data_IF_067741386101
#
_entry.id   IF_067741386101
#
_cell.length_a   1.000
_cell.length_b   1.000
_cell.length_c   1.000
_cell.angle_alpha   90.00
_cell.angle_beta   90.00
_cell.angle_gamma   90.00
#
_symmetry.space_group_name_H-M   'P 1'
#
loop_
_entity.id
_entity.type
_entity.pdbx_description
1 polymer ?
#
# COMPACT_ATOMS: atom_id res chain seq x y z
N UNK A 1 11.99 -7.39 -14.12
CA UNK A 1 12.61 -5.85 -13.39
C UNK A 1 11.14 -4.99 -13.38
N UNK A 2 10.82 -4.50 -14.56
CA UNK A 2 9.55 -3.27 -14.38
C UNK A 2 8.40 -3.46 -13.00
N UNK A 3 7.92 -4.59 -12.87
CA UNK A 3 7.70 -4.98 -11.40
C UNK A 3 8.01 -4.44 -10.64
N UNK A 4 8.93 -4.77 -10.04
CA UNK A 4 9.93 -4.82 -8.99
C UNK A 4 10.00 -3.53 -8.85
N UNK A 5 10.44 -2.28 -9.63
CA UNK A 5 10.33 -1.33 -9.80
C UNK A 5 9.17 -0.10 -9.44
N UNK A 6 7.83 -0.58 -10.19
CA UNK A 6 6.57 -0.02 -9.90
C UNK A 6 6.15 -0.56 -8.80
N UNK A 7 6.11 -1.45 -8.39
CA UNK A 7 6.06 -1.87 -6.77
C UNK A 7 6.73 -1.23 -5.39
N UNK A 8 7.72 -1.10 -5.76
CA UNK A 8 8.68 -0.06 -4.78
C UNK A 8 8.34 0.92 -4.90
N UNK A 9 8.47 2.08 -6.28
CA UNK A 9 7.70 3.17 -6.26
C UNK A 9 6.51 3.35 -5.56
N UNK A 10 5.49 2.51 -5.95
CA UNK A 10 4.24 2.66 -5.22
C UNK A 10 4.56 2.34 -3.38
N UNK A 11 5.20 1.20 -2.88
CA UNK A 11 5.56 1.32 -1.59
C UNK A 11 6.15 2.65 -1.06
N UNK A 12 7.06 3.01 -2.08
CA UNK A 12 7.75 4.67 -1.31
C UNK A 12 6.66 5.36 -1.42
N UNK A 13 6.21 5.86 -2.78
CA UNK A 13 5.00 6.66 -2.28
C UNK A 13 3.84 6.34 -0.90
N UNK A 14 3.48 5.48 -0.52
CA UNK A 14 2.57 4.73 0.12
C UNK A 14 3.26 5.35 1.69
N UNK A 15 4.90 5.05 2.00
CA UNK A 15 5.31 5.40 3.16
C UNK A 15 5.78 6.68 3.03
N UNK A 16 5.70 7.69 2.07
CA UNK A 16 6.20 9.00 1.91
C UNK A 16 4.74 9.95 2.28
N UNK A 17 3.94 9.36 1.98
CA UNK A 17 2.29 9.27 2.04
C UNK A 17 2.04 9.78 3.56
N UNK A 18 2.52 8.36 4.14
CA UNK A 18 2.00 8.21 5.62
C UNK A 18 3.10 8.70 6.85
N UNK A 19 4.30 8.96 5.88
CA UNK A 19 5.27 9.84 7.23
C UNK A 19 5.53 11.43 6.90
N UNK A 20 5.13 11.59 5.53
CA UNK A 20 5.98 13.26 5.22
C UNK A 20 4.39 14.08 5.96
N UNK A 21 3.03 13.44 6.17
CA UNK A 21 2.12 14.17 6.94
C UNK A 21 1.45 13.95 7.73
N UNK A 22 2.17 13.04 8.78
CA UNK A 22 1.41 12.46 9.82
C UNK A 22 -0.03 12.05 9.62
N UNK A 23 -0.62 12.21 8.55
CA UNK A 23 -2.25 11.80 8.12
C UNK A 23 -2.61 10.37 8.91
N UNK A 24 -1.92 9.64 8.99
CA UNK A 24 -2.25 8.10 9.32
C UNK A 24 -2.54 8.48 11.18
N UNK A 25 -1.65 9.23 11.90
CA UNK A 25 -1.99 10.31 13.34
C UNK A 25 -3.42 10.43 13.20
N UNK A 26 -3.29 11.89 12.45
CA UNK A 26 -4.45 13.02 12.55
C UNK A 26 -5.69 12.00 12.11
N UNK A 27 -5.96 11.61 10.74
CA UNK A 27 -6.81 11.39 10.29
C UNK A 27 -6.57 9.51 9.59
N UNK A 28 -6.69 8.73 10.27
CA UNK A 28 -6.73 7.22 9.80
C UNK A 28 -7.57 6.97 9.11
N UNK A 29 -8.72 7.58 8.96
CA UNK A 29 -9.74 6.40 7.68
C UNK A 29 -9.44 7.17 6.46
N UNK A 30 -8.67 8.72 6.25
CA UNK A 30 -8.97 9.56 5.51
C UNK A 30 -7.68 8.86 4.39
N UNK A 31 -6.50 8.40 5.38
CA UNK A 31 -5.36 7.84 5.11
C UNK A 31 -5.63 6.61 4.85
N UNK A 32 -6.63 5.66 5.45
CA UNK A 32 -6.91 4.47 4.50
C UNK A 32 -7.08 4.68 3.23
N UNK A 33 -8.65 5.41 3.42
CA UNK A 33 -9.32 5.86 1.52
C UNK A 33 -7.78 6.00 0.62
N UNK A 34 -7.24 7.12 1.30
CA UNK A 34 -6.33 7.66 0.48
C UNK A 34 -5.36 6.64 -0.29
N UNK A 35 -5.03 5.47 0.25
CA UNK A 35 -3.65 4.79 -0.33
C UNK A 35 -4.47 3.52 -1.00
N UNK A 36 -5.84 2.60 0.14
CA UNK A 36 -6.58 1.76 -0.89
C UNK A 36 -7.24 2.66 -2.24
N UNK A 37 -7.27 3.95 -2.20
CA UNK A 37 -8.04 4.37 -3.76
C UNK A 37 -6.62 4.12 -4.61
N UNK A 38 -5.21 4.56 -4.42
CA UNK A 38 -4.26 4.60 -5.10
C UNK A 38 -4.01 3.40 -5.37
N UNK A 39 -3.86 2.43 -4.25
CA UNK A 39 -3.33 0.77 -4.48
C UNK A 39 -4.43 0.57 -5.33
N UNK A 40 -5.57 0.44 -5.42
CA UNK A 40 -6.18 -0.08 -6.62
C UNK A 40 -5.77 0.40 -8.21
N UNK A 41 -5.91 1.35 -8.02
CA UNK A 41 -5.39 1.70 -9.51
C UNK A 41 -4.28 1.76 -9.67
N UNK A 42 -3.67 1.48 -8.99
CA UNK A 42 -2.23 1.53 -9.01
C UNK A 42 -2.10 -0.16 -9.33
N UNK A 43 -2.71 -1.39 -8.55
CA UNK A 43 -2.69 -2.56 -9.04
C UNK A 43 -3.78 -3.40 -10.35
N UNK A 44 -4.57 -2.42 -10.76
CA UNK A 44 -5.33 -2.78 -11.36
C UNK A 44 -4.38 -2.32 -12.80
N UNK A 45 -3.51 -1.30 -12.86
CA UNK A 45 -2.05 -0.90 -13.84
C UNK A 45 -1.38 -1.73 -14.14
N UNK A 46 -1.05 -2.14 -12.68
CA UNK A 46 0.46 -3.25 -12.62
C UNK A 46 -0.38 -4.89 -13.34
N UNK A 47 -1.66 -5.07 -12.55
CA UNK A 47 -2.35 -6.33 -12.82
C UNK A 47 -2.53 -6.50 -14.52
N UNK A 48 -2.63 -5.59 -15.14
CA UNK A 48 -3.36 -5.27 -16.64
C UNK A 48 -1.60 -5.80 -17.63
N UNK A 49 -0.69 -4.74 -17.04
CA UNK A 49 1.07 -4.28 -17.93
C UNK A 49 1.13 -6.16 -17.67
N UNK A 50 0.95 -6.48 -16.36
CA UNK A 50 1.79 -7.94 -16.40
C UNK A 50 1.20 -9.15 -16.72
N UNK A 51 -0.24 -8.98 -16.36
CA UNK A 51 -0.88 -10.01 -16.89
C UNK A 51 -1.00 -10.38 -18.24
N UNK A 52 -0.50 -9.52 -18.95
CA UNK A 52 -0.30 -9.67 -20.46
C UNK A 52 0.58 -9.60 -20.87
N UNK A 53 1.74 -9.62 -20.31
CA UNK A 53 3.33 -9.36 -20.45
C UNK A 53 4.11 -10.63 -20.34
N UNK A 54 3.15 -11.31 -19.28
CA UNK A 54 3.71 -12.39 -18.59
C UNK A 54 2.60 -13.70 -18.63
N UNK A 55 2.76 -13.86 -19.90
CA UNK A 55 2.01 -15.15 -19.62
C UNK A 55 2.68 -16.87 -19.39
N UNK A 56 3.50 -16.71 -18.92
CA UNK A 56 4.55 -17.71 -18.92
C UNK A 56 4.09 -19.28 -17.85
N UNK A 57 3.35 -19.81 -18.42
CA UNK A 57 3.55 -21.30 -17.97
C UNK A 57 2.43 -21.64 -17.23
N UNK A 58 2.25 -20.82 -16.21
CA UNK A 58 1.13 -21.41 -15.38
C UNK A 58 -0.22 -20.13 -15.42
N UNK A 59 -1.61 -20.20 -15.43
CA UNK A 59 -2.35 -19.63 -15.84
C UNK A 59 -2.54 -18.92 -15.37
N UNK A 60 -2.09 -17.47 -14.20
CA UNK A 60 -1.99 -16.84 -13.53
C UNK A 60 -3.12 -15.71 -14.54
N UNK A 61 -3.65 -15.38 -13.90
CA UNK A 61 -4.88 -14.34 -14.46
C UNK A 61 -4.12 -12.97 -13.91
N UNK A 62 -4.64 -12.10 -15.05
CA UNK A 62 -4.07 -10.60 -14.86
C UNK A 62 -5.00 -9.97 -13.69
N UNK A 63 -5.79 -10.57 -12.97
CA UNK A 63 -6.42 -10.53 -12.23
C UNK A 63 -5.91 -10.99 -10.21
N UNK A 64 -5.13 -12.00 -10.77
CA UNK A 64 -4.60 -12.59 -9.09
C UNK A 64 -3.43 -11.58 -9.39
N UNK A 65 -2.86 -10.94 -10.26
CA UNK A 65 -1.47 -10.13 -9.98
C UNK A 65 -1.81 -8.74 -9.72
N UNK A 66 -2.96 -8.48 -10.11
CA UNK A 66 -3.87 -7.12 -9.59
C UNK A 66 -3.93 -7.20 -8.31
N UNK A 67 -4.66 -8.19 -7.27
CA UNK A 67 -5.02 -8.97 -6.11
C UNK A 67 -3.78 -8.56 -5.37
N UNK A 68 -2.52 -9.24 -5.82
CA UNK A 68 -1.12 -9.69 -5.08
C UNK A 68 -0.64 -7.79 -5.09
N UNK A 69 -0.08 -7.30 -6.15
CA UNK A 69 -0.07 -6.32 -5.87
C UNK A 69 -0.69 -5.25 -5.17
N UNK A 70 -2.17 -5.26 -4.76
CA UNK A 70 -2.73 -4.42 -3.80
C UNK A 70 -2.90 -4.92 -2.60
N UNK A 71 -2.20 -6.00 -2.34
CA UNK A 71 -1.88 -6.86 -1.00
C UNK A 71 -0.42 -6.31 -0.71
N UNK A 72 0.13 -6.29 -1.34
CA UNK A 72 1.87 -5.84 -1.14
C UNK A 72 1.91 -4.06 -0.74
N UNK A 73 0.91 -3.74 -1.38
CA UNK A 73 0.65 -2.29 -0.79
C UNK A 73 -0.22 -1.70 0.31
N UNK A 74 -1.38 -2.31 0.59
CA UNK A 74 -2.10 -2.07 1.40
C UNK A 74 -1.21 -2.59 2.93
N UNK A 75 -0.78 -4.00 2.91
CA UNK A 75 -0.44 -4.56 4.36
C UNK A 75 0.78 -3.95 4.88
N UNK A 76 1.75 -3.39 4.10
CA UNK A 76 2.68 -2.13 5.17
C UNK A 76 2.30 -0.73 5.26
N UNK A 77 0.89 -0.17 4.74
CA UNK A 77 0.50 0.70 5.05
C UNK A 77 -0.49 0.75 6.34
N UNK A 78 -1.29 -0.62 6.50
CA UNK A 78 -1.23 -1.00 7.59
C UNK A 78 -0.95 -1.00 8.71
N UNK A 79 0.57 -1.87 9.09
CA UNK A 79 0.91 -1.90 9.63
C UNK A 79 1.34 -0.84 10.46
N UNK A 80 1.99 0.03 9.49
CA UNK A 80 2.90 1.27 9.41
C UNK A 80 1.58 2.39 10.47
N UNK A 81 0.72 2.48 10.14
CA UNK A 81 -0.66 2.75 10.65
C UNK A 81 -0.84 2.18 12.22
N UNK A 82 -0.82 0.68 12.51
CA UNK A 82 -0.98 0.14 13.76
C UNK A 82 -0.13 0.74 14.42
N UNK A 83 1.11 0.59 14.15
CA UNK A 83 2.54 1.68 15.07
C UNK A 83 2.71 3.04 15.04
N UNK A 84 2.18 3.60 14.49
CA UNK A 84 1.74 5.01 14.65
C UNK A 84 0.92 5.30 15.23
N UNK A 85 -0.49 4.83 15.53
CA UNK A 85 -1.40 4.76 16.48
C UNK A 85 -1.29 4.28 17.53
N UNK A 86 -0.42 2.97 17.95
CA UNK A 86 0.17 2.50 18.86
C UNK A 86 1.29 3.47 19.72
N UNK A 87 2.22 3.87 19.04
CA UNK A 87 3.05 5.09 19.33
C UNK A 87 2.13 6.04 20.53
N UNK A 88 1.09 6.67 19.62
CA UNK A 88 0.25 7.86 20.34
C UNK A 88 -0.29 7.45 21.48
N UNK A 89 -0.85 6.39 21.52
CA UNK A 89 -1.84 5.61 22.45
C UNK A 89 -0.92 5.75 23.81
N UNK A 90 0.39 5.25 23.75
CA UNK A 90 1.38 5.00 24.69
C UNK A 90 1.85 6.40 25.04
N UNK A 91 2.27 7.52 24.16
CA UNK A 91 2.71 9.04 24.69
C UNK A 91 1.65 9.64 25.30
N UNK A 92 0.22 9.43 25.05
CA UNK A 92 -1.14 9.70 25.91
C UNK A 92 -0.87 9.52 27.46
N UNK A 93 -0.94 7.66 27.17
CA UNK A 93 -0.91 7.30 28.80
C UNK A 93 0.65 7.78 29.45
N UNK A 94 1.43 8.43 29.31
CA UNK A 94 2.73 8.44 29.68
C UNK A 94 2.13 10.28 30.22
N UNK A 95 1.97 11.03 29.44
CA UNK A 95 1.18 12.22 29.79
C UNK A 95 0.28 12.77 30.91
N UNK A 96 -0.73 11.39 30.84
CA UNK A 96 -1.80 11.65 31.82
C UNK A 96 -1.28 10.92 33.16
#
# INVERSE_FOLDING_TARGET
>A
MIYVLITGITLICALILGIRKNYASVSPKKYILAVCGSAVITSIVAGLIIGTAYSHGLDFTWWMFSILSFLIVVLPALVLMGILRFRMLLLRKYKS
#
